data_IF_085045302627
#
_entry.id   IF_085045302627
#
_cell.length_a   1.000
_cell.length_b   1.000
_cell.length_c   1.000
_cell.angle_alpha   90.00
_cell.angle_beta   90.00
_cell.angle_gamma   90.00
#
_symmetry.space_group_name_H-M   'P 1'
#
loop_
_entity.id
_entity.type
_entity.pdbx_description
1 polymer ?
#
# COMPACT_ATOMS: atom_id res chain seq x y z
N UNK A 1 2.01 10.36 2.78
CA UNK A 1 0.95 10.46 1.71
C UNK A 1 1.12 9.25 0.44
N UNK A 2 1.85 8.72 0.16
CA UNK A 2 1.31 7.47 -0.51
C UNK A 2 0.42 6.27 -0.03
N UNK A 3 0.29 6.13 1.52
CA UNK A 3 -0.45 5.70 1.95
C UNK A 3 -1.62 5.71 2.34
N UNK A 4 -1.94 7.09 1.96
CA UNK A 4 -3.31 7.52 2.63
C UNK A 4 -4.20 7.67 1.01
N UNK A 5 -3.25 8.24 0.36
CA UNK A 5 -3.81 8.34 -1.14
C UNK A 5 -4.07 6.77 -1.66
N UNK A 6 -3.93 6.06 -1.42
CA UNK A 6 -3.79 4.83 -1.83
C UNK A 6 -4.92 3.97 -0.71
N UNK A 7 -5.19 3.99 0.80
CA UNK A 7 -6.48 3.98 1.32
C UNK A 7 -7.57 4.62 0.82
N UNK A 8 -7.53 6.17 0.84
CA UNK A 8 -8.07 6.94 0.10
C UNK A 8 -9.32 6.65 -1.07
N UNK A 9 -8.34 6.24 -1.65
CA UNK A 9 -8.47 5.29 -2.92
C UNK A 9 -9.79 3.97 -2.87
N UNK A 10 -9.59 2.93 -2.16
CA UNK A 10 -9.95 2.03 -1.54
C UNK A 10 -11.40 2.27 -0.92
N UNK A 11 -11.09 3.30 -0.11
CA UNK A 11 -12.75 3.31 0.74
C UNK A 11 -13.15 4.63 -0.13
N UNK A 12 -12.84 5.46 -1.23
CA UNK A 12 -13.60 5.73 -2.23
C UNK A 12 -14.26 4.98 -3.31
N UNK A 13 -13.59 3.69 -3.61
CA UNK A 13 -14.16 3.00 -4.87
C UNK A 13 -15.04 1.28 -4.18
N UNK A 14 -15.09 1.64 -2.41
CA UNK A 14 -15.33 0.49 -1.91
C UNK A 14 -16.42 0.71 -0.72
N UNK A 15 -16.69 2.21 -0.56
CA UNK A 15 -18.00 2.36 0.49
C UNK A 15 -18.81 2.73 -0.49
N UNK A 16 -19.87 3.12 0.25
CA UNK A 16 -21.63 3.31 -0.01
C UNK A 16 -21.17 4.55 -0.11
N UNK A 17 -22.14 5.21 -1.16
CA UNK A 17 -22.38 6.59 -1.24
C UNK A 17 -22.64 7.15 0.21
N UNK A 18 -21.70 8.02 1.16
CA UNK A 18 -22.57 8.86 1.97
C UNK A 18 -21.67 7.81 3.38
N UNK A 19 -20.95 6.79 3.83
CA UNK A 19 -20.22 6.14 3.96
C UNK A 19 -18.88 6.51 4.19
N UNK A 20 -18.09 6.56 5.64
CA UNK A 20 -17.02 7.31 5.43
C UNK A 20 -17.18 8.68 5.30
N UNK A 21 -18.20 9.73 4.70
CA UNK A 21 -18.34 10.88 4.60
C UNK A 21 -17.50 11.65 5.26
N UNK A 22 -17.46 12.08 6.77
CA UNK A 22 -16.84 12.59 7.75
C UNK A 22 -15.25 12.14 8.07
N UNK A 23 -14.87 10.75 7.58
CA UNK A 23 -13.82 10.82 7.73
C UNK A 23 -13.20 11.24 6.33
N UNK A 24 -13.80 11.07 5.07
CA UNK A 24 -13.15 11.62 3.82
C UNK A 24 -12.86 13.22 4.15
N UNK A 25 -14.08 13.51 4.70
CA UNK A 25 -14.29 15.26 4.60
C UNK A 25 -12.79 15.58 5.75
N UNK A 26 -12.96 15.23 6.80
CA UNK A 26 -11.82 15.49 7.52
C UNK A 26 -10.60 14.86 6.90
N UNK A 27 -10.19 14.31 6.09
CA UNK A 27 -9.18 14.23 5.47
C UNK A 27 -9.03 15.69 4.74
N UNK A 28 -10.25 15.79 4.25
CA UNK A 28 -9.90 16.89 3.01
C UNK A 28 -9.93 18.40 3.45
N UNK A 29 -9.99 18.79 4.85
CA UNK A 29 -10.16 19.93 5.57
C UNK A 29 -8.73 19.96 6.47
N UNK A 30 -7.84 18.92 6.73
CA UNK A 30 -6.61 18.63 7.48
C UNK A 30 -5.62 17.90 6.74
N UNK A 31 -5.68 17.51 5.71
CA UNK A 31 -4.43 17.22 4.62
C UNK A 31 -4.29 15.80 5.82
N UNK A 32 -4.72 15.76 7.15
CA UNK A 32 -3.71 14.88 7.89
C UNK A 32 -3.79 13.22 7.39
N UNK A 33 -2.54 12.28 7.71
CA UNK A 33 -2.54 10.97 7.64
C UNK A 33 -3.53 10.16 8.50
N UNK A 34 -4.65 9.33 7.86
CA UNK A 34 -5.76 8.74 8.61
C UNK A 34 -5.93 7.53 8.46
N UNK A 35 -5.05 6.75 7.26
CA UNK A 35 -5.18 5.14 7.40
C UNK A 35 -3.72 4.36 8.04
N UNK A 36 -4.12 3.11 8.89
CA UNK A 36 -3.30 2.05 8.43
C UNK A 36 -3.96 0.95 7.89
N UNK A 37 -2.99 0.36 7.07
CA UNK A 37 -3.40 -0.88 6.27
C UNK A 37 -2.77 -1.99 6.91
N UNK A 38 -3.97 -2.64 7.28
CA UNK A 38 -3.58 -4.24 8.02
C UNK A 38 -3.91 -5.24 7.77
N UNK A 39 -3.16 -5.78 6.85
CA UNK A 39 -3.50 -7.19 5.80
C UNK A 39 -2.46 -8.44 5.95
N UNK A 40 -1.34 -7.94 6.44
CA UNK A 40 -0.45 -9.41 6.58
C UNK A 40 -0.62 -9.50 7.78
N UNK A 41 -0.45 -11.07 8.04
CA UNK A 41 0.21 -11.73 9.53
C UNK A 41 1.30 -12.13 9.63
N UNK A 42 1.33 -12.55 11.08
CA UNK A 42 2.66 -13.55 11.01
C UNK A 42 3.03 -14.71 9.24
N UNK A 43 2.25 -15.47 9.59
CA UNK A 43 1.68 -16.57 9.09
C UNK A 43 1.02 -16.44 7.33
N UNK A 44 0.80 -15.37 7.14
CA UNK A 44 0.18 -15.11 6.44
C UNK A 44 0.62 -13.80 5.40
N UNK A 45 1.78 -13.48 4.38
CA UNK A 45 2.10 -12.92 3.80
C UNK A 45 1.88 -13.04 2.06
N UNK A 46 3.09 -13.68 1.93
CA UNK A 46 2.31 -13.76 0.35
C UNK A 46 1.07 -14.69 0.00
N UNK A 47 1.26 -15.37 0.87
CA UNK A 47 -0.54 -16.06 0.67
C UNK A 47 -1.01 -15.55 1.69
N UNK A 48 -1.95 -14.98 1.14
CA UNK A 48 -2.94 -13.93 2.42
C UNK A 48 -4.04 -14.08 2.34
N UNK A 49 -4.10 -15.33 1.17
CA UNK A 49 -5.64 -15.96 1.52
C UNK A 49 -5.69 -16.91 2.87
N UNK A 50 -4.63 -16.95 3.45
CA UNK A 50 -4.11 -18.29 4.47
C UNK A 50 -4.28 -17.44 5.80
N UNK A 51 -4.87 -16.03 5.49
CA UNK A 51 -5.02 -15.09 6.97
C UNK A 51 -5.90 -16.10 7.84
N UNK A 52 -5.51 -15.18 9.20
CA UNK A 52 -6.44 -16.16 10.07
C UNK A 52 -6.98 -15.19 11.25
N UNK A 53 -6.79 -13.97 10.91
CA UNK A 53 -7.59 -13.01 11.61
C UNK A 53 -8.83 -12.94 11.00
N UNK A 54 -10.01 -12.78 11.85
CA UNK A 54 -11.27 -13.09 11.39
C UNK A 54 -12.46 -12.57 12.32
N UNK A 55 -13.85 -12.44 11.58
CA UNK A 55 -14.67 -11.98 12.52
C UNK A 55 -15.75 -13.58 12.92
N UNK A 56 -16.34 -12.98 14.15
CA UNK A 56 -17.82 -14.24 14.62
C UNK A 56 -18.65 -13.90 14.93
N UNK A 57 -19.87 -14.13 15.12
CA UNK A 57 -21.30 -13.45 15.79
C UNK A 57 -21.44 -14.08 16.70
N UNK A 58 -21.31 -13.50 18.24
CA UNK A 58 -21.13 -13.81 19.50
C UNK A 58 -22.23 -13.59 20.27
N UNK A 59 -23.49 -14.01 20.20
CA UNK A 59 -24.68 -13.18 20.92
C UNK A 59 -24.88 -12.23 20.39
N UNK A 60 -25.44 -12.41 19.39
CA UNK A 60 -25.95 -11.12 18.28
C UNK A 60 -24.52 -10.37 17.90
N UNK A 61 -23.49 -9.94 18.46
CA UNK A 61 -22.06 -8.81 18.51
C UNK A 61 -21.24 -9.61 17.56
N UNK A 62 -21.18 -8.68 16.65
CA UNK A 62 -19.81 -9.11 15.71
C UNK A 62 -18.66 -8.85 16.28
N UNK A 63 -17.94 -9.44 16.40
CA UNK A 63 -16.38 -9.98 17.10
C UNK A 63 -15.21 -9.89 16.04
N UNK A 64 -14.42 -8.69 16.45
CA UNK A 64 -12.98 -9.19 15.47
C UNK A 64 -12.00 -9.74 16.96
N UNK A 65 -11.32 -10.73 15.81
CA UNK A 65 -10.04 -11.40 16.29
C UNK A 65 -9.01 -11.93 15.85
N UNK A 66 -7.52 -11.22 16.13
CA UNK A 66 -6.62 -11.57 15.26
C UNK A 66 -5.25 -10.86 15.36
N UNK A 67 -4.46 -10.92 14.71
CA UNK A 67 -3.08 -10.07 14.44
C UNK A 67 -2.31 -9.94 13.22
N UNK A 68 -2.25 -8.22 13.13
CA UNK A 68 -1.94 -7.87 12.01
C UNK A 68 -0.12 -7.60 12.38
N UNK A 69 0.59 -7.53 11.42
CA UNK A 69 2.00 -7.08 11.10
C UNK A 69 2.25 -6.34 10.01
N UNK A 70 3.83 -5.45 10.36
CA UNK A 70 4.31 -4.69 9.51
C UNK A 70 3.18 -3.61 8.84
N UNK A 71 2.35 -3.17 10.00
CA UNK A 71 1.53 -2.12 9.61
C UNK A 71 1.80 -0.74 9.74
N UNK A 72 2.54 0.05 8.78
CA UNK A 72 2.85 1.67 8.55
C UNK A 72 1.39 2.36 9.03
N UNK A 73 2.27 3.21 10.37
CA UNK A 73 1.33 4.08 10.61
C UNK A 73 0.28 3.47 11.80
N UNK A 74 0.33 2.08 12.28
CA UNK A 74 -0.26 1.48 12.82
C UNK A 74 -0.84 1.44 14.38
N UNK A 75 0.30 1.91 14.60
CA UNK A 75 0.46 3.06 16.12
C UNK A 75 -0.08 4.26 16.44
N UNK A 76 -0.49 5.33 15.10
CA UNK A 76 -1.02 6.46 15.38
C UNK A 76 -2.47 6.83 14.36
N UNK A 77 -2.19 6.21 13.03
CA UNK A 77 -3.41 6.28 12.56
C UNK A 77 -4.40 6.47 13.07
N UNK A 78 -6.08 7.23 13.17
CA UNK A 78 -6.68 7.37 13.76
C UNK A 78 -7.89 6.29 12.98
N UNK A 79 -7.49 5.66 11.80
CA UNK A 79 -8.25 4.62 11.28
C UNK A 79 -7.47 3.14 10.47
N UNK A 80 -7.97 2.38 11.19
CA UNK A 80 -7.14 1.13 10.57
C UNK A 80 -8.23 0.62 9.69
N UNK A 81 -7.64 0.35 8.85
CA UNK A 81 -8.67 -0.62 7.13
C UNK A 81 -7.63 -1.81 7.43
N UNK A 82 -8.49 -3.14 8.25
CA UNK A 82 -8.44 -4.38 8.34
C UNK A 82 -9.08 -5.74 7.50
N UNK A 83 -8.42 -5.91 7.03
CA UNK A 83 -8.56 -7.09 6.15
C UNK A 83 -9.37 -8.53 7.24
N UNK A 84 -9.93 -8.99 7.09
CA UNK A 84 -10.62 -10.36 8.10
C UNK A 84 -11.49 -11.36 7.30
N UNK A 85 -11.31 -12.63 7.74
CA UNK A 85 -12.35 -14.03 6.90
C UNK A 85 -13.67 -13.45 7.98
N UNK A 86 -14.72 -13.73 7.21
CA UNK A 86 -15.84 -14.24 8.04
C UNK A 86 -16.29 -15.52 8.27
N UNK A 87 -16.05 -15.93 9.71
CA UNK A 87 -15.82 -17.87 10.12
C UNK A 87 -16.80 -18.42 9.83
N UNK A 88 -18.57 -17.05 10.41
CA UNK A 88 -19.61 -17.32 10.45
C UNK A 88 -20.42 -17.81 8.96
N UNK A 89 -19.75 -17.62 7.95
CA UNK A 89 -20.13 -17.73 6.73
C UNK A 89 -19.85 -19.04 6.06
N UNK A 90 -20.64 -19.54 5.38
CA UNK A 90 -20.17 -20.67 4.35
C UNK A 90 -19.79 -19.93 3.06
N UNK A 91 -18.42 -20.97 2.79
CA UNK A 91 -17.48 -20.18 2.10
C UNK A 91 -18.05 -21.30 0.60
N UNK A 92 -18.37 -20.47 -0.62
CA UNK A 92 -19.17 -21.32 -1.71
C UNK A 92 -17.93 -21.60 -2.48
N UNK A 93 -16.60 -21.40 -1.96
CA UNK A 93 -15.28 -21.82 -2.80
C UNK A 93 -14.22 -22.24 -1.53
N UNK A 94 -12.81 -22.69 -2.29
CA UNK A 94 -11.62 -22.80 -1.53
C UNK A 94 -11.30 -22.02 -0.30
N UNK A 95 -11.57 -20.88 -0.35
CA UNK A 95 -11.25 -19.77 0.54
C UNK A 95 -12.50 -19.09 0.82
N UNK A 96 -12.36 -18.67 2.44
CA UNK A 96 -13.22 -18.27 3.36
C UNK A 96 -13.82 -16.66 2.93
N UNK A 97 -15.16 -16.29 2.69
CA UNK A 97 -14.93 -14.85 2.85
C UNK A 97 -14.33 -13.78 3.19
N UNK A 98 -13.98 -13.45 2.45
CA UNK A 98 -12.95 -11.50 3.37
C UNK A 98 -13.54 -10.75 2.97
N UNK A 99 -12.99 -9.84 4.16
CA UNK A 99 -14.25 -8.71 4.11
C UNK A 99 -13.11 -7.24 4.49
N UNK A 100 -13.19 -6.26 4.24
CA UNK A 100 -12.65 -4.99 4.60
C UNK A 100 -13.78 -4.17 5.69
N UNK A 101 -12.55 -3.91 6.66
CA UNK A 101 -13.34 -2.71 7.88
C UNK A 101 -12.25 -1.51 8.24
N UNK A 102 -12.97 -0.65 7.97
CA UNK A 102 -12.34 0.78 8.83
C UNK A 102 -12.77 1.03 9.89
N UNK A 103 -12.17 0.61 10.58
CA UNK A 103 -12.37 1.14 12.15
C UNK A 103 -11.48 1.90 12.88
N UNK A 104 -12.10 2.96 13.07
CA UNK A 104 -11.85 3.60 14.45
C UNK A 104 -10.65 2.87 15.71
N UNK A 105 -9.64 3.59 15.56
CA UNK A 105 -8.57 3.03 16.52
C UNK A 105 -8.34 3.00 17.99
N UNK A 106 -9.51 3.55 18.50
CA UNK A 106 -9.73 3.49 19.95
C UNK A 106 -11.12 2.68 20.26
N UNK A 107 -11.22 1.76 19.80
CA UNK A 107 -11.94 0.62 19.90
C UNK A 107 -11.22 -0.64 20.97
N UNK A 108 -11.72 -0.44 21.69
CA UNK A 108 -11.79 -1.88 22.99
C UNK A 108 -11.17 -2.75 22.38
N UNK A 109 -9.97 -3.37 22.80
CA UNK A 109 -9.62 -4.54 22.14
C UNK A 109 -8.63 -4.59 21.65
N UNK A 110 -8.07 -2.93 20.47
CA UNK A 110 -7.22 -2.67 19.29
C UNK A 110 -5.86 -1.99 20.38
N UNK A 111 -4.84 -3.09 19.97
CA UNK A 111 -3.71 -2.90 20.52
C UNK A 111 -2.81 -2.55 19.57
N UNK A 112 -1.44 -1.96 19.55
CA UNK A 112 -0.04 -1.94 18.63
C UNK A 112 0.83 -1.57 19.36
N UNK A 113 1.86 -2.58 19.33
CA UNK A 113 3.43 -2.95 19.42
C UNK A 113 4.13 -2.07 18.51
N UNK A 114 5.21 -1.39 18.51
CA UNK A 114 6.13 -1.13 17.85
C UNK A 114 6.93 -1.77 16.91
N UNK A 115 7.58 -1.97 15.79
CA UNK A 115 8.27 -2.79 15.06
C UNK A 115 9.59 -1.55 15.00
N UNK A 116 10.83 -2.13 15.50
CA UNK A 116 12.00 -1.32 14.92
C UNK A 116 12.42 -1.65 13.64
N UNK A 117 12.68 -0.74 13.00
CA UNK A 117 13.23 -1.24 11.43
C UNK A 117 14.71 -0.71 11.02
N UNK A 118 15.37 -0.91 9.78
CA UNK A 118 16.10 -0.24 9.72
C UNK A 118 16.07 1.11 8.96
N UNK A 119 15.26 0.97 7.90
CA UNK A 119 15.45 2.27 6.87
C UNK A 119 14.09 2.96 7.47
N UNK A 120 13.35 3.67 6.75
CA UNK A 120 12.64 5.17 6.53
C UNK A 120 12.05 4.87 8.30
N UNK A 121 12.70 5.26 9.11
CA UNK A 121 12.47 5.33 10.50
C UNK A 121 11.51 6.83 10.90
N UNK A 122 11.22 7.44 10.08
CA UNK A 122 10.56 8.53 9.86
C UNK A 122 8.92 7.96 10.24
N UNK A 123 8.65 6.52 8.91
CA UNK A 123 7.20 6.29 9.10
C UNK A 123 6.86 5.40 10.46
N UNK A 124 6.05 5.37 11.26
CA UNK A 124 6.03 4.11 12.43
C UNK A 124 5.51 3.12 11.77
N UNK A 125 5.93 1.78 12.38
CA UNK A 125 5.79 0.55 12.07
C UNK A 125 5.27 -0.57 13.05
N UNK A 126 4.29 -1.20 12.76
CA UNK A 126 3.35 -1.69 14.26
C UNK A 126 3.18 -3.02 14.28
N UNK A 127 2.94 -4.17 14.78
CA UNK A 127 1.92 -5.22 14.82
C UNK A 127 0.37 -5.33 16.00
N UNK A 128 -0.19 -4.78 15.09
CA UNK A 128 -1.85 -5.14 15.41
C UNK A 128 -2.53 -5.95 16.23
N UNK A 129 -2.95 -5.62 17.02
CA UNK A 129 -3.56 -7.06 18.30
C UNK A 129 -5.18 -6.52 18.32
N UNK A 130 -5.92 -7.49 17.77
CA UNK A 130 -7.64 -7.11 17.93
C UNK A 130 -8.05 -8.45 18.70
N UNK A 131 -8.34 -8.20 19.92
CA UNK A 131 -8.83 -9.16 21.86
C UNK A 131 -10.35 -8.85 21.50
N UNK A 132 -11.08 -9.95 20.93
CA UNK A 132 -12.69 -9.12 20.99
C UNK A 132 -13.02 -7.66 20.76
N UNK A 133 -12.46 -7.61 19.82
CA UNK A 133 -12.99 -5.98 19.09
C UNK A 133 -14.03 -6.27 19.03
N UNK A 134 -15.45 -5.81 19.42
CA UNK A 134 -16.91 -5.67 18.80
C UNK A 134 -17.23 -4.40 17.73
N UNK A 135 -17.46 -5.00 16.38
CA UNK A 135 -17.44 -3.79 15.31
C UNK A 135 -19.04 -3.74 14.95
N UNK A 136 -19.19 -2.61 14.90
CA UNK A 136 -20.37 -1.73 14.13
C UNK A 136 -20.63 -2.82 12.88
N UNK A 137 -21.36 -2.56 12.17
CA UNK A 137 -21.97 -3.07 10.95
C UNK A 137 -21.48 -1.76 10.24
N UNK A 138 -21.67 -0.46 10.54
CA UNK A 138 -21.02 0.77 9.47
C UNK A 138 -19.36 0.43 9.58
N UNK A 139 -19.00 -0.24 10.10
CA UNK A 139 -17.50 -0.08 9.24
C UNK A 139 -17.36 -0.91 8.70
N UNK A 140 -17.92 -1.80 8.10
CA UNK A 140 -17.78 -2.59 7.04
C UNK A 140 -17.75 -2.14 5.51
N UNK A 141 -16.52 -2.17 4.96
CA UNK A 141 -16.02 -1.29 3.67
C UNK A 141 -16.91 -2.78 2.49
N UNK A 142 -17.73 -1.89 1.66
CA UNK A 142 -18.62 -2.66 0.91
C UNK A 142 -18.12 -3.36 0.20
N UNK A 143 -19.49 -4.44 0.01
CA UNK A 143 -19.05 -5.74 -0.95
C UNK A 143 -19.19 -6.82 0.01
N UNK A 144 -20.47 -7.92 -0.16
CA UNK A 144 -20.73 -8.52 0.05
C UNK A 144 -19.40 -9.52 -0.68
N UNK A 145 -18.67 -10.57 -0.10
CA UNK A 145 -17.75 -11.43 -0.18
C UNK A 145 -16.79 -11.54 -1.24
N UNK A 146 -16.89 -10.00 -1.84
CA UNK A 146 -15.77 -9.57 -2.97
C UNK A 146 -13.94 -9.33 -1.80
N UNK A 147 -13.86 -9.92 -0.97
CA UNK A 147 -12.71 -8.76 0.07
C UNK A 147 -11.51 -9.33 -1.27
N UNK A 148 -11.37 -10.86 -1.13
CA UNK A 148 -10.69 -11.15 -2.02
C UNK A 148 -10.09 -9.80 -3.28
N UNK A 149 -11.30 -10.29 -4.49
CA UNK A 149 -11.16 -9.03 -5.28
C UNK A 149 -10.81 -7.72 -5.30
N UNK A 150 -11.22 -7.19 -4.15
CA UNK A 150 -11.13 -5.98 -3.53
C UNK A 150 -9.08 -6.01 -2.86
N UNK A 151 -9.32 -6.83 -2.16
CA UNK A 151 -7.68 -7.03 -2.05
C UNK A 151 -6.42 -6.77 -3.21
N UNK A 152 -6.76 -7.77 -4.16
CA UNK A 152 -6.31 -7.63 -5.26
C UNK A 152 -5.88 -6.51 -6.33
N UNK A 153 -7.67 -5.91 -6.73
CA UNK A 153 -7.47 -4.51 -6.55
C UNK A 153 -6.62 -3.38 -6.15
N UNK A 154 -6.54 -3.52 -4.73
CA UNK A 154 -5.93 -2.43 -3.88
C UNK A 154 -3.86 -3.24 -4.16
N UNK A 155 -3.70 -4.05 -4.35
CA UNK A 155 -2.77 -4.33 -4.75
C UNK A 155 -1.53 -4.25 -6.31
N UNK A 156 -2.83 -3.74 -7.02
CA UNK A 156 -2.62 -3.40 -8.39
C UNK A 156 -2.46 -1.93 -8.43
N UNK A 157 -3.01 -0.86 -7.58
CA UNK A 157 -2.84 0.46 -7.54
C UNK A 157 -1.17 0.69 -6.57
N UNK A 158 -1.32 0.04 -5.08
CA UNK A 158 -0.19 -0.32 -4.65
C UNK A 158 1.03 -0.48 -5.42
N UNK A 159 1.14 -0.98 -6.49
CA UNK A 159 2.10 -1.59 -7.18
C UNK A 159 2.75 -0.03 -7.84
N UNK A 160 1.47 0.50 -9.15
CA UNK A 160 1.98 1.77 -9.44
C UNK A 160 2.46 2.74 -8.31
N UNK A 161 1.64 3.31 -7.10
CA UNK A 161 2.26 3.89 -6.23
C UNK A 161 3.63 3.72 -5.77
N UNK A 162 4.10 2.73 -5.69
CA UNK A 162 5.33 2.10 -5.57
C UNK A 162 6.73 2.30 -6.46
N UNK A 163 6.05 2.05 -7.63
CA UNK A 163 6.53 2.50 -8.74
C UNK A 163 7.12 3.78 -8.89
N UNK A 164 6.21 4.91 -8.81
CA UNK A 164 6.00 6.01 -8.83
C UNK A 164 7.63 6.36 -8.11
N UNK A 165 7.03 6.49 -7.19
CA UNK A 165 8.00 6.53 -5.64
C UNK A 165 9.66 6.01 -6.26
N UNK A 166 9.79 4.77 -6.54
CA UNK A 166 11.16 4.20 -7.28
C UNK A 166 11.52 5.31 -8.09
N UNK A 167 10.97 5.85 -9.23
CA UNK A 167 11.08 6.54 -10.41
C UNK A 167 11.42 8.20 -9.85
N UNK A 168 10.75 8.34 -9.04
CA UNK A 168 11.37 9.72 -8.29
C UNK A 168 11.91 9.55 -6.90
N UNK A 169 12.86 9.02 -6.71
CA UNK A 169 14.15 8.77 -6.30
C UNK A 169 15.04 8.21 -7.69
N UNK A 170 15.02 7.81 -8.55
CA UNK A 170 16.07 7.78 -10.04
C UNK A 170 16.58 9.05 -10.02
N UNK A 171 15.37 9.57 -10.29
CA UNK A 171 15.51 11.02 -11.07
C UNK A 171 16.12 11.82 -10.48
N UNK A 172 16.09 11.81 -8.83
CA UNK A 172 16.49 12.78 -7.84
C UNK A 172 18.32 12.31 -8.02
N UNK A 173 18.32 11.09 -7.96
CA UNK A 173 19.87 10.46 -8.28
C UNK A 173 20.64 10.76 -9.18
N UNK A 174 19.66 10.53 -10.59
CA UNK A 174 20.22 11.38 -11.56
C UNK A 174 20.71 12.59 -11.95
N UNK A 175 19.83 13.92 -10.98
CA UNK A 175 20.13 14.89 -10.90
C UNK A 175 21.15 15.71 -10.24
N UNK A 176 21.42 14.58 -9.19
CA UNK A 176 22.63 14.94 -7.78
C UNK A 176 24.12 14.50 -8.47
N UNK A 177 24.44 13.12 -9.31
CA UNK A 177 25.09 12.42 -10.50
C UNK A 177 25.78 13.54 -11.28
N UNK A 178 24.11 14.13 -12.32
CA UNK A 178 24.51 15.11 -12.97
C UNK A 178 25.61 16.34 -12.41
N UNK A 179 25.14 17.03 -11.38
CA UNK A 179 25.29 17.80 -10.68
C UNK A 179 27.11 17.60 -10.22
N UNK A 180 27.01 16.71 -9.51
CA UNK A 180 28.73 16.26 -9.46
C UNK A 180 29.19 16.10 -10.51
N UNK A 181 29.21 15.54 -11.97
CA UNK A 181 29.66 15.13 -12.58
C UNK A 181 29.98 16.21 -13.70
N UNK A 182 29.47 17.43 -12.98
CA UNK A 182 29.97 19.06 -13.63
C UNK A 182 30.44 19.89 -12.67
N UNK A 183 30.22 19.42 -11.51
CA UNK A 183 31.22 20.44 -10.55
C UNK A 183 32.57 19.72 -10.16
N UNK A 184 32.86 18.43 -9.93
CA UNK A 184 33.62 17.53 -9.38
C UNK A 184 35.32 17.85 -10.75
N UNK A 185 36.40 17.85 -10.28
CA UNK A 185 37.35 17.72 -10.88
C UNK A 185 38.15 16.58 -10.72
N UNK A 186 38.79 16.02 -11.42
CA UNK A 186 39.74 15.29 -11.78
C UNK A 186 40.71 15.29 -12.78
N UNK A 187 42.16 14.98 -12.93
CA UNK A 187 43.45 15.45 -13.46
C UNK A 187 43.36 16.73 -14.40
N UNK A 188 42.48 17.76 -13.86
CA UNK A 188 42.40 19.02 -14.24
C UNK A 188 41.08 19.43 -15.14
N UNK A 189 39.98 18.02 -15.37
CA UNK A 189 38.82 18.69 -15.72
C UNK A 189 37.69 18.27 -14.88
N UNK A 190 36.63 18.10 -15.47
CA UNK A 190 35.49 17.47 -14.82
C UNK A 190 35.30 16.81 -15.67
N UNK A 191 34.93 15.30 -14.40
CA UNK A 191 34.81 14.11 -14.27
C UNK A 191 33.73 13.59 -15.18
N UNK A 192 32.51 14.79 -15.61
CA UNK A 192 31.53 14.15 -16.93
C UNK A 192 31.73 14.22 -18.02
N UNK A 193 33.54 14.71 -18.25
CA UNK A 193 34.15 14.57 -19.75
C UNK A 193 34.60 13.02 -19.70
N UNK A 194 34.57 12.18 -18.95
CA UNK A 194 35.10 10.32 -18.77
C UNK A 194 34.41 9.88 -19.18
N UNK A 195 34.81 8.95 -20.34
CA UNK A 195 34.13 8.33 -21.23
C UNK A 195 33.00 7.21 -20.32
N UNK A 196 34.09 7.12 -19.04
CA UNK A 196 33.06 5.69 -18.20
C UNK A 196 31.80 6.73 -17.25
N UNK A 197 32.19 8.00 -16.74
CA UNK A 197 31.23 8.73 -16.41
C UNK A 197 29.54 8.82 -17.16
N UNK A 198 30.20 9.28 -18.63
CA UNK A 198 28.96 9.68 -19.59
C UNK A 198 28.40 8.26 -19.68
N UNK A 199 28.99 7.19 -20.02
CA UNK A 199 28.22 5.62 -20.04
C UNK A 199 27.12 5.53 -18.75
N UNK A 200 28.13 5.25 -17.62
CA UNK A 200 27.09 5.70 -16.55
C UNK A 200 25.96 6.55 -16.44
N UNK A 201 26.04 7.73 -16.67
CA UNK A 201 25.12 8.52 -16.81
C UNK A 201 24.03 8.45 -17.65
N UNK A 202 24.44 8.03 -19.10
CA UNK A 202 23.73 6.99 -20.17
C UNK A 202 22.34 6.17 -19.74
N UNK A 203 23.35 5.32 -18.86
CA UNK A 203 22.35 4.11 -18.36
C UNK A 203 21.60 4.00 -17.19
N UNK A 204 22.07 5.34 -16.25
CA UNK A 204 20.40 5.78 -15.58
C UNK A 204 19.80 6.54 -16.45
N UNK A 205 19.63 7.26 -17.11
CA UNK A 205 19.19 7.83 -17.60
C UNK A 205 18.01 6.95 -19.22
N UNK A 206 19.08 5.81 -19.43
CA UNK A 206 17.93 4.72 -20.18
C UNK A 206 16.90 3.91 -19.40
N UNK A 207 17.51 4.12 -17.83
CA UNK A 207 16.79 3.06 -16.65
C UNK A 207 15.54 4.23 -16.34
N UNK A 208 15.94 5.26 -16.53
CA UNK A 208 14.71 6.22 -15.78
C UNK A 208 13.68 6.29 -16.74
N UNK A 209 14.01 6.56 -18.48
CA UNK A 209 13.17 6.12 -19.33
C UNK A 209 12.25 5.27 -19.87
N UNK A 210 13.03 4.12 -19.06
CA UNK A 210 12.43 2.71 -19.61
C UNK A 210 11.32 2.58 -18.33
N UNK A 211 11.84 3.47 -17.26
CA UNK A 211 10.82 2.82 -15.61
C UNK A 211 9.47 4.30 -16.05
N UNK A 212 9.75 5.15 -17.02
CA UNK A 212 8.80 6.41 -16.91
C UNK A 212 7.85 5.42 -17.98
N UNK A 213 8.46 4.78 -18.57
CA UNK A 213 7.73 4.85 -20.02
C UNK A 213 6.56 3.37 -19.93
N UNK A 214 7.31 2.46 -18.73
CA UNK A 214 6.19 0.93 -18.42
C UNK A 214 5.46 1.91 -17.14
N UNK A 215 5.60 2.95 -16.16
CA UNK A 215 4.69 3.59 -15.14
C UNK A 215 3.54 3.96 -15.88
N UNK A 216 3.85 4.84 -16.79
CA UNK A 216 2.87 5.43 -17.85
C UNK A 216 2.17 4.64 -18.37
N UNK A 217 2.44 3.57 -19.11
CA UNK A 217 1.51 2.34 -19.53
C UNK A 217 0.97 1.75 -18.61
N UNK A 218 1.58 1.38 -17.73
CA UNK A 218 0.58 0.74 -16.48
C UNK A 218 -0.42 1.19 -15.73
N UNK A 219 0.19 2.58 -15.44
CA UNK A 219 -1.10 3.60 -15.29
C UNK A 219 -2.22 3.84 -15.71
N UNK A 220 -2.07 4.06 -17.18
CA UNK A 220 -3.69 4.43 -17.94
C UNK A 220 -4.17 2.78 -18.21
N UNK A 221 -3.13 1.78 -18.42
CA UNK A 221 -3.96 0.39 -17.90
C UNK A 221 -5.42 -0.05 -16.93
N UNK A 222 -4.40 0.77 -15.41
CA UNK A 222 -5.29 0.89 -14.25
C UNK A 222 -6.45 1.47 -14.63
N UNK A 223 -6.35 2.52 -15.28
CA UNK A 223 -7.70 3.88 -15.60
C UNK A 223 -8.61 2.98 -16.76
N UNK A 224 -8.01 2.61 -17.49
CA UNK A 224 -8.81 1.99 -18.38
C UNK A 224 -9.42 0.97 -18.21
N UNK A 225 -8.73 -0.18 -17.46
CA UNK A 225 -9.70 -1.40 -17.39
C UNK A 225 -8.82 -2.16 -18.66
N UNK A 226 -8.87 -3.17 -18.77
CA UNK A 226 -8.52 -3.84 -19.53
C UNK A 226 -8.11 -5.55 -19.30
N UNK A 227 -7.77 -6.75 -20.76
CA UNK A 227 -7.27 -7.67 -20.21
C UNK A 227 -5.65 -7.62 -19.93
N UNK A 228 -5.47 -6.28 -20.52
CA UNK A 228 -3.71 -6.33 -20.12
C UNK A 228 -3.21 -5.68 -18.97
N UNK A 229 -4.36 -5.16 -18.15
CA UNK A 229 -3.93 -4.37 -16.80
C UNK A 229 -2.79 -4.74 -15.76
N UNK A 230 -3.58 -6.42 -15.98
CA UNK A 230 -2.68 -6.92 -14.59
C UNK A 230 -1.44 -7.20 -14.70
N UNK A 231 -1.20 -7.82 -16.39
CA UNK A 231 0.38 -8.10 -17.14
C UNK A 231 1.30 -6.51 -17.23
N UNK A 232 0.56 -5.60 -17.28
CA UNK A 232 1.24 -4.24 -17.56
C UNK A 232 1.65 -3.95 -16.10
N UNK A 233 0.68 -3.60 -15.17
CA UNK A 233 1.19 -3.62 -13.70
C UNK A 233 2.72 -4.56 -13.64
N UNK A 234 2.42 -6.17 -13.42
CA UNK A 234 3.44 -7.03 -13.17
C UNK A 234 4.90 -6.86 -13.75
N UNK A 235 4.66 -6.33 -15.26
CA UNK A 235 5.94 -6.40 -15.96
C UNK A 235 6.43 -4.48 -15.05
N UNK A 236 5.99 -3.50 -15.09
CA UNK A 236 6.18 -2.18 -14.21
C UNK A 236 6.69 -2.94 -13.38
N UNK A 237 5.81 -3.63 -12.21
CA UNK A 237 6.41 -3.86 -11.22
C UNK A 237 7.93 -4.59 -11.19
N UNK A 238 8.06 -5.52 -11.95
CA UNK A 238 9.04 -6.41 -11.98
C UNK A 238 10.00 -5.75 -12.64
N UNK A 239 10.24 -4.46 -13.08
CA UNK A 239 11.05 -4.15 -13.78
C UNK A 239 11.58 -2.97 -12.95
N UNK A 240 10.90 -1.64 -12.37
CA UNK A 240 11.52 -0.64 -11.89
C UNK A 240 11.98 -0.94 -10.87
N UNK A 241 11.47 -1.65 -9.71
CA UNK A 241 12.29 -1.84 -8.55
C UNK A 241 14.30 -1.69 -8.44
N UNK A 242 14.13 -2.77 -9.67
CA UNK A 242 15.31 -3.13 -10.31
C UNK A 242 16.40 -2.37 -10.47
N UNK A 243 15.47 -1.53 -11.56
CA UNK A 243 16.55 -0.42 -12.07
C UNK A 243 16.37 0.89 -11.62
N UNK A 244 15.84 1.01 -10.23
CA UNK A 244 15.68 2.51 -9.31
C UNK A 244 17.25 2.08 -8.51
#
# INVERSE_FOLDING_TARGET
FQNDLFNLSIVRQFADEGEFADVLKDYRETGRLLFALAISEPEAGSDAMNMQTYTRTVDEHLILNGRKTYVNNGEYAPYIMVAAIARDCEAPGKYPPMTFWLLPRDLKGVSAYPINKIGQSMLPFATLVFDNVELSPAYRLNGRQEGFRQLFRLLEFGRVFTCASSLGMARAAMEDAVAHARSRKAFGVQIGRFQQIEQMLTDMEVSIYNMSSMLYRAALAVDNGGPDERLSVALMKRYVPDAA
#
